data_IF_990422746550
#
_entry.id   IF_990422746550
#
_cell.length_a   1.000
_cell.length_b   1.000
_cell.length_c   1.000
_cell.angle_alpha   90.00
_cell.angle_beta   90.00
_cell.angle_gamma   90.00
#
_symmetry.space_group_name_H-M   'P 1'
#
loop_
_entity.id
_entity.type
_entity.pdbx_description
1 polymer ?
#
# COMPACT_ATOMS: atom_id res chain seq x y z
N UNK A 1 6.07 5.14 4.25
CA UNK A 1 6.02 3.68 3.17
C UNK A 1 6.74 3.93 2.06
N UNK A 2 7.57 2.85 2.51
CA UNK A 2 8.57 3.11 1.65
C UNK A 2 9.14 1.80 1.05
N UNK A 3 8.80 0.58 1.47
CA UNK A 3 8.98 -0.45 0.59
C UNK A 3 8.36 -1.64 1.66
N UNK A 4 7.55 -2.53 0.80
CA UNK A 4 6.54 -3.74 1.35
C UNK A 4 7.57 -5.13 1.35
N UNK A 5 7.29 -6.32 1.84
CA UNK A 5 8.61 -7.45 2.21
C UNK A 5 8.93 -7.82 1.17
N UNK A 6 8.45 -7.61 -0.13
CA UNK A 6 8.25 -8.44 -1.76
C UNK A 6 9.80 -7.16 -2.10
N UNK A 7 9.99 -5.95 -1.76
CA UNK A 7 11.07 -5.11 -1.95
C UNK A 7 11.90 -5.49 -1.22
N UNK A 8 12.11 -5.55 -0.12
CA UNK A 8 13.15 -6.55 1.28
C UNK A 8 13.86 -7.58 1.06
N UNK A 9 13.10 -8.70 0.99
CA UNK A 9 13.71 -9.96 0.69
C UNK A 9 14.36 -9.58 -0.40
N UNK A 10 14.87 -8.94 -1.56
CA UNK A 10 15.85 -8.71 -2.47
C UNK A 10 17.38 -8.62 -1.32
N UNK A 11 17.19 -7.92 -0.45
CA UNK A 11 18.37 -7.98 0.39
C UNK A 11 19.18 -8.82 0.88
N UNK A 12 18.13 -10.18 0.83
CA UNK A 12 18.48 -11.42 1.50
C UNK A 12 19.22 -11.77 3.02
N UNK A 13 18.97 -10.70 3.70
CA UNK A 13 18.40 -10.50 5.10
C UNK A 13 17.76 -11.54 5.94
N UNK A 14 18.63 -12.22 7.13
CA UNK A 14 18.03 -13.01 7.62
C UNK A 14 17.16 -12.57 8.73
N UNK A 15 16.11 -11.53 8.90
CA UNK A 15 15.30 -11.07 9.58
C UNK A 15 14.05 -11.27 9.71
N UNK A 16 12.57 -10.91 10.78
CA UNK A 16 11.69 -11.27 10.15
C UNK A 16 11.34 -9.63 10.03
N UNK A 17 10.48 -9.27 8.86
CA UNK A 17 10.17 -8.04 8.88
C UNK A 17 8.46 -8.28 8.96
N UNK A 18 8.80 -6.80 10.09
CA UNK A 18 7.54 -6.52 11.03
C UNK A 18 6.95 -5.21 10.10
N UNK A 19 5.65 -4.70 10.26
CA UNK A 19 5.09 -3.17 9.60
C UNK A 19 3.94 -2.76 10.72
N UNK A 20 4.02 -1.60 10.61
CA UNK A 20 3.50 -0.52 11.57
C UNK A 20 2.98 0.83 10.46
N UNK A 21 1.97 1.06 11.28
CA UNK A 21 1.61 2.22 10.16
C UNK A 21 1.96 3.88 10.76
N UNK A 22 3.02 3.80 11.33
CA UNK A 22 3.25 5.14 12.38
C UNK A 22 2.49 6.27 12.19
N UNK A 23 1.40 6.52 12.69
CA UNK A 23 0.41 7.00 12.70
C UNK A 23 0.49 8.39 13.34
N UNK A 24 0.55 9.37 12.56
CA UNK A 24 0.54 10.93 13.55
C UNK A 24 -1.10 11.48 13.62
N UNK A 25 -1.73 10.53 13.39
CA UNK A 25 -3.23 10.83 13.41
C UNK A 25 -4.04 9.93 13.86
N UNK A 26 -4.88 9.88 14.36
CA UNK A 26 -6.05 9.11 14.83
C UNK A 26 -6.85 8.31 13.82
N UNK A 27 -7.11 8.56 12.01
CA UNK A 27 -7.70 9.08 11.12
C UNK A 27 -7.64 7.29 10.79
N UNK A 28 -8.58 6.79 9.98
CA UNK A 28 -8.84 4.90 9.83
C UNK A 28 -7.46 5.03 8.68
N UNK A 29 -7.39 6.14 7.55
CA UNK A 29 -6.45 5.88 6.54
C UNK A 29 -4.94 6.75 6.94
N UNK A 30 -5.13 6.74 8.23
CA UNK A 30 -3.36 6.57 8.71
C UNK A 30 -3.38 5.71 10.13
N UNK A 31 -3.94 5.18 10.85
CA UNK A 31 -3.59 3.92 12.08
C UNK A 31 -3.99 2.74 11.42
N UNK A 32 -3.27 2.22 11.64
CA UNK A 32 -3.86 0.51 11.09
C UNK A 32 -3.64 0.13 9.52
N UNK A 33 -2.93 1.32 8.87
CA UNK A 33 -2.95 1.10 7.18
C UNK A 33 -1.58 0.13 6.73
N UNK A 34 -1.11 -0.25 7.86
CA UNK A 34 0.11 -0.93 7.78
C UNK A 34 -0.03 -0.97 9.29
N UNK A 35 0.35 -2.94 9.25
CA UNK A 35 0.08 -3.66 10.61
C UNK A 35 0.46 -5.33 10.66
N UNK A 36 1.58 -5.73 11.77
CA UNK A 36 1.91 -6.91 11.90
C UNK A 36 0.51 -7.88 12.13
N UNK A 37 0.14 -8.99 11.87
CA UNK A 37 -0.65 -9.80 12.15
C UNK A 37 0.17 -11.02 12.70
N UNK A 38 -0.51 -11.35 14.46
CA UNK A 38 0.37 -12.43 15.20
C UNK A 38 -0.62 -13.25 15.42
N UNK A 39 -0.31 -14.72 15.58
CA UNK A 39 -1.19 -15.53 16.04
C UNK A 39 -0.27 -15.89 17.63
N UNK A 40 -0.84 -15.87 18.17
CA UNK A 40 -0.55 -15.77 19.92
C UNK A 40 -1.44 -16.33 20.60
N UNK A 41 -0.78 -17.28 21.82
CA UNK A 41 -2.42 -17.82 22.71
C UNK A 41 -2.92 -16.66 23.83
N UNK A 42 -2.14 -15.88 24.15
CA UNK A 42 -2.13 -14.99 25.15
C UNK A 42 -1.43 -13.63 24.02
N UNK A 43 -1.97 -12.32 24.83
CA UNK A 43 -1.76 -11.08 24.00
C UNK A 43 -0.61 -10.20 25.29
N UNK A 44 0.52 -10.80 24.88
CA UNK A 44 1.28 -9.82 26.31
C UNK A 44 2.49 -9.90 25.33
N UNK A 45 3.41 -8.81 26.10
CA UNK A 45 4.26 -8.02 25.74
C UNK A 45 5.49 -8.97 25.13
N UNK A 46 5.70 -10.33 26.10
CA UNK A 46 6.75 -11.13 25.73
C UNK A 46 6.18 -11.94 24.71
N UNK A 47 5.13 -12.35 24.59
CA UNK A 47 4.75 -13.17 23.48
C UNK A 47 4.67 -12.46 22.21
N UNK A 48 4.69 -10.88 21.72
CA UNK A 48 4.88 -10.69 20.67
C UNK A 48 6.42 -10.42 20.68
N UNK A 49 7.67 -10.12 21.55
CA UNK A 49 8.13 -10.34 21.17
C UNK A 49 9.43 -11.63 21.20
N UNK A 50 8.81 -12.51 21.84
CA UNK A 50 9.23 -13.19 21.52
C UNK A 50 8.71 -13.75 19.36
N UNK A 51 7.72 -13.71 18.99
CA UNK A 51 7.47 -13.80 17.85
C UNK A 51 7.99 -12.74 17.19
N UNK A 52 8.66 -11.81 17.27
CA UNK A 52 9.02 -10.99 16.30
C UNK A 52 10.51 -11.47 16.13
N UNK A 53 11.67 -11.62 17.55
CA UNK A 53 12.60 -12.26 17.42
C UNK A 53 12.82 -13.63 16.36
N UNK A 54 11.57 -14.75 16.99
CA UNK A 54 12.06 -16.17 16.26
C UNK A 54 11.16 -16.32 15.36
N UNK A 55 10.07 -15.51 14.71
CA UNK A 55 9.09 -15.69 14.14
C UNK A 55 7.99 -16.51 14.66
N UNK A 56 8.28 -17.41 15.60
CA UNK A 56 7.05 -18.01 15.99
C UNK A 56 5.56 -17.42 16.32
N UNK A 57 4.50 -17.91 15.97
CA UNK A 57 3.74 -16.83 16.07
C UNK A 57 3.84 -15.40 15.69
N UNK A 58 4.71 -15.40 14.63
CA UNK A 58 4.19 -14.81 13.28
C UNK A 58 3.81 -14.79 12.07
N UNK A 59 2.69 -14.19 11.31
CA UNK A 59 1.66 -15.01 10.85
C UNK A 59 2.15 -14.12 9.33
N UNK A 60 1.59 -12.98 9.09
CA UNK A 60 1.76 -12.23 7.92
C UNK A 60 1.88 -10.42 8.23
N UNK A 61 2.45 -9.90 7.36
CA UNK A 61 1.84 -8.30 7.55
C UNK A 61 0.84 -7.50 6.94
N UNK A 62 0.42 -6.89 7.14
CA UNK A 62 -0.60 -5.47 6.04
C UNK A 62 0.16 -4.47 5.80
N UNK A 63 0.17 -4.32 4.29
CA UNK A 63 1.33 -3.35 3.84
C UNK A 63 0.44 -2.58 2.98
N UNK A 64 0.39 -1.08 2.66
CA UNK A 64 -0.15 -0.08 1.67
C UNK A 64 0.61 -0.53 0.87
N UNK A 65 0.49 -0.63 -0.46
CA UNK A 65 1.61 -0.63 -1.75
C UNK A 65 2.44 0.60 -1.46
N UNK A 66 3.96 -0.18 -1.76
CA UNK A 66 4.97 1.13 -1.94
C UNK A 66 4.56 2.02 -2.87
N UNK A 67 4.07 1.91 -4.11
CA UNK A 67 3.54 2.82 -5.08
C UNK A 67 3.05 4.16 -4.78
N UNK A 68 1.83 3.84 -3.46
CA UNK A 68 1.41 4.93 -3.15
C UNK A 68 1.95 6.13 -2.22
N UNK A 69 3.41 5.65 -1.53
CA UNK A 69 4.38 6.67 -1.16
C UNK A 69 5.03 7.78 -1.90
N UNK A 70 4.76 8.85 -1.35
CA UNK A 70 5.51 10.01 -1.90
C UNK A 70 6.83 10.11 -2.24
N UNK A 71 7.43 9.21 -2.34
CA UNK A 71 8.66 9.16 -2.88
C UNK A 71 9.34 7.61 -3.43
N UNK A 72 8.09 7.22 -4.06
CA UNK A 72 8.58 5.62 -4.41
C UNK A 72 9.30 5.93 -5.59
N UNK A 73 8.60 6.65 -6.93
CA UNK A 73 9.72 6.51 -7.98
C UNK A 73 10.39 7.83 -7.90
N UNK A 74 11.36 7.84 -8.89
CA UNK A 74 12.01 8.83 -8.89
C UNK A 74 11.62 9.86 -9.69
N UNK A 75 11.92 11.64 -9.36
CA UNK A 75 10.79 12.26 -10.28
C UNK A 75 11.55 13.77 -9.68
N UNK A 76 10.44 14.19 -10.41
CA UNK A 76 10.88 16.15 -10.37
C UNK A 76 9.33 16.79 -10.86
N UNK A 77 8.96 16.99 -9.53
CA UNK A 77 7.41 17.47 -9.52
C UNK A 77 7.20 18.79 -10.22
N UNK A 78 8.29 19.82 -10.24
CA UNK A 78 7.99 21.03 -10.94
C UNK A 78 8.01 20.49 -12.47
N UNK A 79 8.30 19.88 -13.13
CA UNK A 79 8.09 19.29 -14.64
C UNK A 79 7.19 18.27 -15.02
N UNK A 80 6.72 17.60 -13.66
CA UNK A 80 5.23 16.69 -13.54
C UNK A 80 6.00 15.54 -14.53
N UNK A 81 7.49 14.94 -13.76
CA UNK A 81 8.04 13.96 -14.55
C UNK A 81 8.50 12.52 -13.61
N UNK A 82 8.15 11.47 -13.64
CA UNK A 82 8.71 10.92 -13.01
C UNK A 82 8.95 9.48 -13.41
N UNK A 83 9.77 8.48 -13.38
CA UNK A 83 9.97 7.10 -13.72
C UNK A 83 10.46 6.05 -13.10
N UNK A 84 10.96 5.04 -13.23
CA UNK A 84 10.99 3.92 -13.04
C UNK A 84 13.03 3.66 -12.83
N UNK A 85 13.57 3.26 -11.63
CA UNK A 85 14.71 2.88 -11.53
C UNK A 85 15.79 2.84 -12.98
N UNK A 86 15.37 1.83 -13.68
CA UNK A 86 16.04 1.79 -14.93
C UNK A 86 15.82 2.80 -16.07
N UNK A 87 15.03 3.88 -16.13
CA UNK A 87 15.05 4.92 -16.93
C UNK A 87 16.10 6.45 -16.57
N UNK A 88 16.03 6.20 -14.93
CA UNK A 88 16.73 6.61 -14.12
C UNK A 88 18.50 6.92 -14.39
N UNK A 89 18.36 5.76 -14.57
CA UNK A 89 20.21 5.45 -14.60
C UNK A 89 20.48 5.75 -16.43
N UNK A 90 19.68 5.44 -17.34
CA UNK A 90 19.47 5.95 -18.83
C UNK A 90 19.88 7.63 -18.89
N UNK A 91 19.03 8.48 -18.07
CA UNK A 91 18.84 9.84 -18.03
C UNK A 91 19.97 10.37 -16.93
N UNK A 92 20.84 9.14 -16.59
CA UNK A 92 21.96 9.71 -15.29
C UNK A 92 21.64 10.53 -14.48
N UNK A 93 20.43 10.14 -13.73
CA UNK A 93 19.60 11.14 -12.46
C UNK A 93 19.18 12.27 -13.15
N UNK A 94 19.48 12.83 -14.28
CA UNK A 94 18.80 14.08 -14.73
C UNK A 94 17.24 14.41 -15.24
N UNK A 95 16.48 15.16 -15.10
CA UNK A 95 15.35 15.34 -15.62
C UNK A 95 15.26 15.47 -16.89
N UNK A 96 14.59 15.27 -17.63
CA UNK A 96 14.81 15.18 -19.44
C UNK A 96 14.12 16.27 -19.76
N UNK A 97 12.75 17.25 -19.31
CA UNK A 97 12.41 17.98 -19.39
C UNK A 97 13.40 19.71 -19.34
N UNK A 98 14.15 19.80 -18.18
CA UNK A 98 15.11 20.71 -17.99
C UNK A 98 16.56 20.48 -17.07
N UNK A 99 16.79 19.32 -17.36
CA UNK A 99 18.27 18.77 -16.72
C UNK A 99 18.65 18.86 -15.33
N UNK A 100 17.67 19.62 -14.31
CA UNK A 100 18.39 19.19 -12.88
C UNK A 100 18.36 17.84 -12.71
N UNK A 101 18.50 17.58 -11.60
CA UNK A 101 18.45 16.47 -10.93
C UNK A 101 16.83 16.05 -10.18
N UNK A 102 17.01 14.49 -10.51
CA UNK A 102 15.60 14.12 -9.91
C UNK A 102 15.72 13.63 -8.64
N UNK A 103 14.46 14.14 -7.68
CA UNK A 103 14.77 13.19 -6.35
C UNK A 103 14.63 12.24 -6.73
N UNK A 104 15.48 11.13 -6.16
CA UNK A 104 15.83 9.45 -5.89
C UNK A 104 14.83 8.90 -5.13
N UNK A 105 13.92 7.71 -5.43
CA UNK A 105 13.00 7.02 -4.86
C UNK A 105 13.53 6.45 -3.93
N UNK A 106 12.64 5.45 -3.00
CA UNK A 106 12.81 4.50 -2.57
C UNK A 106 13.05 3.59 -3.75
N UNK A 107 12.36 3.04 -4.48
CA UNK A 107 12.29 1.74 -5.35
C UNK A 107 13.93 2.00 -6.35
N UNK A 108 14.58 3.07 -6.66
CA UNK A 108 15.62 3.16 -6.99
C UNK A 108 16.76 2.52 -5.93
N UNK A 109 16.60 3.11 -4.63
CA UNK A 109 17.17 2.92 -3.31
C UNK A 109 17.47 1.54 -3.14
N UNK A 110 16.26 0.75 -3.40
CA UNK A 110 16.26 -0.62 -2.87
C UNK A 110 17.08 -1.04 -4.86
N UNK A 111 16.57 -0.95 -5.30
CA UNK A 111 17.55 -1.57 -6.78
C UNK A 111 19.00 -2.00 -6.36
N UNK A 112 19.75 -0.85 -5.98
CA UNK A 112 20.60 -0.24 -5.50
C UNK A 112 21.43 -1.30 -4.85
N UNK A 113 20.71 -1.48 -3.65
CA UNK A 113 21.10 -2.22 -2.57
C UNK A 113 20.91 -3.91 -2.63
N UNK A 114 19.61 -4.09 -4.06
CA UNK A 114 19.54 -5.34 -3.86
C UNK A 114 20.15 -6.60 -4.18
N UNK A 115 20.28 -7.90 -4.00
CA UNK A 115 21.17 -9.08 -4.36
C UNK A 115 20.66 -10.12 -4.81
N UNK A 116 19.45 -9.64 -5.74
CA UNK A 116 18.33 -10.12 -6.24
C UNK A 116 18.00 -9.72 -6.66
N UNK A 117 17.37 -10.17 -8.09
CA UNK A 117 16.48 -9.32 -9.04
C UNK A 117 14.92 -9.10 -8.37
N UNK A 118 14.23 -8.40 -9.25
CA UNK A 118 12.75 -8.20 -8.73
C UNK A 118 11.81 -9.25 -8.87
N UNK A 119 11.09 -9.36 -8.08
CA UNK A 119 10.39 -10.56 -8.10
C UNK A 119 10.99 -12.02 -7.32
N UNK A 120 12.27 -11.62 -6.64
CA UNK A 120 12.71 -12.86 -5.53
C UNK A 120 12.12 -13.03 -4.40
N UNK A 121 11.62 -14.36 -4.24
CA UNK A 121 10.82 -14.87 -3.16
C UNK A 121 11.67 -15.89 -2.02
N UNK A 122 11.69 -15.84 -1.43
CA UNK A 122 12.80 -16.77 -0.39
C UNK A 122 11.67 -18.17 -0.11
N UNK A 123 12.40 -19.14 0.01
CA UNK A 123 11.25 -20.19 0.43
C UNK A 123 10.50 -20.14 2.19
N UNK A 124 11.62 -19.74 2.89
CA UNK A 124 10.85 -18.86 4.17
C UNK A 124 9.82 -17.41 4.33
N UNK A 125 9.81 -17.02 2.94
CA UNK A 125 8.93 -15.96 2.83
C UNK A 125 7.29 -15.77 3.47
N UNK A 126 6.87 -15.34 4.34
CA UNK A 126 6.10 -15.08 5.30
C UNK A 126 4.90 -14.27 3.97
N UNK A 127 3.65 -14.68 4.17
CA UNK A 127 2.55 -13.86 3.28
C UNK A 127 2.57 -12.26 3.64
N UNK A 128 2.41 -11.76 2.99
CA UNK A 128 2.16 -9.70 3.04
C UNK A 128 0.54 -9.70 2.37
N UNK A 129 -0.55 -8.73 2.80
CA UNK A 129 -1.69 -8.50 2.33
C UNK A 129 -1.36 -6.90 2.28
N UNK A 130 -1.42 -6.45 0.36
CA UNK A 130 -1.40 -5.18 -0.07
C UNK A 130 -2.68 -4.59 0.05
N UNK A 131 -3.13 -3.63 0.71
CA UNK A 131 -4.37 -2.74 0.97
C UNK A 131 -4.14 -1.48 1.17
N UNK A 132 -5.26 -0.69 0.70
CA UNK A 132 -5.14 0.17 0.59
C UNK A 132 -6.31 0.21 2.00
N UNK A 133 -6.30 1.64 2.06
CA UNK A 133 -7.35 1.91 3.56
C UNK A 133 -8.88 1.76 2.83
N UNK A 134 -9.91 1.38 3.62
CA UNK A 134 -11.42 0.91 3.17
C UNK A 134 -11.69 2.49 3.32
N UNK A 135 -11.17 3.63 3.89
CA UNK A 135 -12.22 4.97 3.67
C UNK A 135 -11.49 5.64 2.32
N UNK A 136 -10.37 5.11 2.03
CA UNK A 136 -9.88 5.81 0.50
C UNK A 136 -10.44 5.01 -0.22
N UNK A 137 -10.79 3.68 -0.30
CA UNK A 137 -11.87 2.94 -1.34
C UNK A 137 -13.04 3.25 -1.52
N UNK A 138 -13.92 4.07 -0.15
CA UNK A 138 -15.37 4.45 -0.54
C UNK A 138 -14.90 6.12 -0.99
N UNK A 139 -14.43 6.87 -0.53
CA UNK A 139 -14.04 8.32 -1.29
C UNK A 139 -13.54 8.29 -2.96
N UNK A 140 -12.88 7.25 -3.32
CA UNK A 140 -12.73 6.83 -4.80
C UNK A 140 -13.68 6.27 -5.17
N UNK A 141 -14.81 5.12 -4.84
CA UNK A 141 -15.46 4.84 -5.30
C UNK A 141 -16.85 5.97 -5.30
N UNK A 142 -17.43 6.72 -4.52
CA UNK A 142 -18.22 8.00 -4.61
C UNK A 142 -17.49 9.13 -5.03
N UNK A 143 -16.55 9.45 -5.71
CA UNK A 143 -16.16 10.26 -6.61
C UNK A 143 -15.95 11.63 -5.32
N UNK A 144 -15.91 11.74 -3.98
CA UNK A 144 -15.62 12.57 -3.05
C UNK A 144 -14.26 12.46 -2.05
N UNK A 145 -14.40 13.82 -1.12
CA UNK A 145 -12.93 14.09 -0.38
C UNK A 145 -12.90 12.89 0.44
N UNK A 146 -11.89 12.30 1.19
CA UNK A 146 -11.52 11.74 1.67
C UNK A 146 -12.28 12.19 3.27
N UNK A 147 -11.86 12.85 3.86
CA UNK A 147 -12.92 13.89 4.94
C UNK A 147 -14.62 14.10 4.95
N UNK A 148 -15.09 13.64 3.65
CA UNK A 148 -16.41 14.44 3.45
C UNK A 148 -17.42 13.56 4.34
N UNK A 149 -18.48 13.85 4.87
CA UNK A 149 -19.39 13.78 5.87
C UNK A 149 -19.74 12.39 5.02
N UNK A 150 -20.14 12.35 3.55
CA UNK A 150 -20.54 11.27 2.91
C UNK A 150 -19.92 10.20 3.01
N UNK A 151 -18.40 10.04 2.77
CA UNK A 151 -17.59 9.21 3.23
C UNK A 151 -17.23 8.44 4.38
N UNK A 152 -17.57 9.58 5.53
CA UNK A 152 -17.96 8.77 6.65
C UNK A 152 -19.15 8.31 6.81
N UNK A 153 -20.36 8.78 6.48
CA UNK A 153 -21.57 7.76 6.93
C UNK A 153 -21.41 6.69 6.28
N UNK A 154 -20.60 6.00 4.91
CA UNK A 154 -20.56 4.92 4.32
C UNK A 154 -19.41 3.98 5.04
N UNK A 155 -18.47 5.05 5.78
CA UNK A 155 -17.54 3.82 6.59
C UNK A 155 -17.66 3.40 7.57
N UNK A 156 -19.08 4.25 7.99
CA UNK A 156 -18.96 4.12 10.01
C UNK A 156 -20.41 3.04 9.62
N UNK A 157 -21.48 2.54 8.44
CA UNK A 157 -22.13 2.18 8.18
C UNK A 157 -21.93 0.95 7.86
N UNK A 158 -20.70 0.84 7.13
CA UNK A 158 -19.83 -0.76 7.00
C UNK A 158 -18.86 -1.11 8.64
N UNK A 159 -18.03 -0.55 8.97
CA UNK A 159 -17.43 -0.60 10.21
C UNK A 159 -18.80 -0.89 11.27
N UNK A 160 -20.24 -0.52 11.46
CA UNK A 160 -20.78 -0.85 12.51
C UNK A 160 -21.70 -2.20 12.09
N UNK A 161 -21.94 -2.62 10.77
CA UNK A 161 -22.28 -4.06 10.38
C UNK A 161 -21.56 -4.83 10.58
N UNK A 162 -19.91 -4.72 10.43
CA UNK A 162 -18.87 -5.80 10.10
C UNK A 162 -17.66 -5.54 10.92
N UNK A 163 -18.18 -4.62 12.07
CA UNK A 163 -16.93 -4.90 13.25
C UNK A 163 -15.47 -3.44 13.06
N UNK A 164 -15.46 -4.20 11.69
CA UNK A 164 -13.80 -3.18 11.77
C UNK A 164 -13.16 -3.46 10.47
N UNK A 165 -12.83 -2.29 9.65
CA UNK A 165 -12.05 -1.59 8.27
C UNK A 165 -11.44 -3.52 8.14
N UNK A 166 -10.47 -3.72 8.96
CA UNK A 166 -9.36 -5.26 8.65
C UNK A 166 -10.36 -6.42 8.45
N UNK A 167 -11.19 -6.50 9.22
CA UNK A 167 -12.71 -7.70 9.31
C UNK A 167 -12.56 -7.37 7.51
N UNK A 168 -13.30 -6.32 7.32
CA UNK A 168 -13.98 -5.92 5.80
C UNK A 168 -13.09 -5.62 4.85
N UNK A 169 -11.62 -5.70 5.15
CA UNK A 169 -10.64 -6.05 3.88
C UNK A 169 -10.57 -7.18 3.64
N UNK A 170 -9.98 -8.44 4.90
CA UNK A 170 -9.47 -9.56 5.25
C UNK A 170 -10.30 -10.39 4.98
N UNK A 171 -11.73 -10.78 6.02
CA UNK A 171 -12.07 -11.68 6.68
C UNK A 171 -13.47 -12.34 5.93
N UNK A 172 -13.91 -11.10 5.53
CA UNK A 172 -15.46 -10.72 5.65
C UNK A 172 -16.08 -11.56 3.91
N UNK A 173 -16.85 -12.04 3.81
CA UNK A 173 -17.35 -12.61 2.67
C UNK A 173 -17.97 -12.29 1.52
N UNK A 174 -17.57 -11.90 0.07
CA UNK A 174 -18.13 -10.69 -1.00
C UNK A 174 -19.72 -10.82 -0.70
N UNK A 175 -20.14 -12.03 -0.50
CA UNK A 175 -21.86 -12.33 -0.54
C UNK A 175 -22.69 -11.07 0.49
N UNK A 176 -21.95 -11.10 1.50
CA UNK A 176 -22.16 -10.24 2.79
C UNK A 176 -22.02 -8.88 2.63
N UNK A 177 -21.05 -8.77 1.91
CA UNK A 177 -20.75 -7.34 1.43
C UNK A 177 -21.39 -6.55 0.66
N UNK A 178 -22.02 -7.08 -0.40
CA UNK A 178 -22.96 -7.06 -1.24
C UNK A 178 -24.83 -7.07 -0.93
N UNK A 179 -24.47 -7.28 0.46
CA UNK A 179 -25.91 -6.93 0.88
C UNK A 179 -26.08 -5.12 1.30
N UNK A 180 -25.18 -4.70 1.73
CA UNK A 180 -24.87 -3.60 2.11
C UNK A 180 -23.66 -2.27 1.60
N UNK A 181 -22.78 -2.76 0.11
CA UNK A 181 -22.17 -2.27 -0.83
C UNK A 181 -22.83 -2.03 -1.88
N UNK A 182 -22.76 -0.90 -2.86
CA UNK A 182 -22.97 -0.67 -4.07
C UNK A 182 -21.64 -1.86 -4.91
N UNK A 183 -22.38 -2.04 -5.89
CA UNK A 183 -21.53 -2.35 -7.13
C UNK A 183 -20.35 -2.11 -7.05
N UNK A 184 -19.41 -0.77 -7.26
CA UNK A 184 -18.65 -0.32 -7.64
C UNK A 184 -17.84 -0.48 -6.54
N UNK A 185 -18.46 -0.17 -5.24
CA UNK A 185 -17.46 -0.34 -3.60
C UNK A 185 -17.08 -2.06 -4.01
N UNK A 186 -18.43 -2.41 -3.92
CA UNK A 186 -18.06 -3.85 -3.54
C UNK A 186 -16.59 -4.49 -4.47
N UNK A 187 -16.48 -4.36 -6.24
CA UNK A 187 -15.84 -4.25 -6.67
C UNK A 187 -14.25 -3.93 -6.38
N UNK A 188 -14.35 -2.47 -5.79
CA UNK A 188 -12.94 -1.89 -5.58
C UNK A 188 -12.67 -2.69 -4.54
N UNK A 189 -13.21 -3.24 -2.96
CA UNK A 189 -12.77 -3.93 -1.97
C UNK A 189 -11.84 -5.35 -2.59
N UNK A 190 -13.20 -6.01 -3.35
CA UNK A 190 -12.36 -7.21 -3.90
C UNK A 190 -10.91 -7.27 -4.85
N UNK A 191 -10.99 -5.96 -5.61
CA UNK A 191 -9.47 -5.70 -6.25
C UNK A 191 -8.38 -5.48 -5.35
N UNK A 192 -8.82 -4.78 -4.09
CA UNK A 192 -7.92 -4.20 -3.18
C UNK A 192 -7.58 -6.07 -2.03
N UNK A 193 -8.63 -6.58 -2.06
CA UNK A 193 -8.02 -8.13 -1.41
C UNK A 193 -7.11 -8.73 -2.37
N UNK A 194 -7.38 -8.88 -3.44
CA UNK A 194 -6.56 -9.93 -4.66
C UNK A 194 -5.31 -8.90 -4.97
N UNK A 195 -4.86 -7.73 -4.18
CA UNK A 195 -4.05 -6.76 -5.04
C UNK A 195 -3.94 -6.30 -6.45
N UNK A 196 -4.97 -6.10 -6.89
CA UNK A 196 -5.13 -5.49 -8.17
C UNK A 196 -5.47 -4.19 -8.23
N UNK A 197 -5.96 -3.50 -7.30
CA UNK A 197 -5.88 -1.92 -7.49
C UNK A 197 -4.72 -1.34 -7.75
N UNK A 198 -4.88 -0.87 -9.09
CA UNK A 198 -3.62 -0.20 -9.89
C UNK A 198 -3.33 1.25 -8.94
N UNK A 199 -1.98 0.95 -8.81
CA UNK A 199 -1.43 2.77 -7.94
C UNK A 199 -0.51 3.50 -9.48
N UNK A 200 -0.66 4.81 -9.60
CA UNK A 200 -0.24 5.43 -10.84
C UNK A 200 1.27 5.83 -9.43
N UNK A 201 2.34 5.46 -9.24
CA UNK A 201 3.04 5.99 -8.17
C UNK A 201 3.76 7.19 -7.96
N UNK A 202 3.85 7.18 -6.90
CA UNK A 202 4.08 8.66 -6.12
C UNK A 202 5.56 9.52 -6.21
N UNK A 203 6.00 9.94 -6.30
CA UNK A 203 7.17 10.99 -6.33
C UNK A 203 7.76 12.38 -5.87
N UNK A 204 8.41 12.13 -5.62
CA UNK A 204 8.94 13.98 -5.47
C UNK A 204 8.13 14.60 -4.31
N UNK A 205 7.78 14.09 -3.40
CA UNK A 205 7.05 14.14 -2.42
C UNK A 205 5.15 14.52 -2.42
N UNK A 206 4.67 13.87 -3.72
CA UNK A 206 3.73 13.86 -4.46
C UNK A 206 3.27 12.36 -3.98
N UNK A 207 1.33 11.94 -3.62
CA UNK A 207 1.39 10.85 -3.40
C UNK A 207 1.15 10.17 -4.58
N UNK A 208 0.96 8.61 -4.35
CA UNK A 208 0.69 7.53 -5.66
C UNK A 208 -0.99 8.20 -5.51
N UNK A 209 -1.81 7.76 -6.89
CA UNK A 209 -3.23 7.89 -6.86
C UNK A 209 -3.88 6.80 -7.38
N UNK A 210 -5.08 6.13 -6.71
CA UNK A 210 -6.02 5.17 -7.57
C UNK A 210 -6.07 5.35 -9.34
N UNK A 211 -5.47 3.99 -10.16
CA UNK A 211 -6.12 4.13 -11.43
C UNK A 211 -7.29 3.02 -11.77
N UNK A 212 -8.20 3.57 -12.49
CA UNK A 212 -8.99 2.35 -12.56
C UNK A 212 -8.95 2.32 -14.26
N UNK A 213 -8.82 0.89 -14.22
CA UNK A 213 -8.42 0.58 -15.60
C UNK A 213 -9.60 0.74 -16.67
N UNK A 214 -10.81 1.57 -16.54
CA UNK A 214 -11.63 2.18 -17.26
C UNK A 214 -11.75 3.58 -17.29
N UNK A 215 -10.62 4.41 -17.19
CA UNK A 215 -10.68 5.36 -18.05
C UNK A 215 -9.30 5.03 -19.52
N UNK A 216 -10.99 4.67 -20.46
CA UNK A 216 -10.55 4.94 -21.81
C UNK A 216 -9.81 6.77 -21.79
N UNK A 217 -8.89 6.68 -22.06
CA UNK A 217 -8.23 8.42 -22.73
C UNK A 217 -9.31 9.08 -22.99
N UNK A 218 -10.39 9.39 -22.38
CA UNK A 218 -11.23 10.50 -23.21
C UNK A 218 -10.73 11.95 -23.73
N UNK A 219 -10.05 11.83 -24.54
CA UNK A 219 -9.66 12.80 -25.55
C UNK A 219 -10.97 14.00 -25.80
N UNK A 220 -10.36 15.09 -24.77
CA UNK A 220 -11.81 15.82 -25.01
C UNK A 220 -10.61 16.72 -25.81
N UNK A 221 -10.67 16.94 -27.08
CA UNK A 221 -9.94 17.83 -27.78
C UNK A 221 -8.38 17.87 -27.37
#
# INVERSE_FOLDING_TARGET
MSADPSMLWRFKEDVNIVSFSDAHSHWPWRIGREATIFDLPELEYEGIMNAIRTGKGFKATIETPPAYGKYHWDGHRACNFSCAPEETNKLKGKCPKCGKDLTIGVDFRVEELAKAKHGYKPDNARQFFSLLPLHELIAFSIGSPLASRKTWEIYNALTDAFKSELDILLNIEKAKLARVCDEKLLELITRNRESRVKVKPGYDGTYGEIVLEHEEQKKLF
#
